data_IF_473099625608
#
_entry.id   IF_473099625608
#
_cell.length_a   1.000
_cell.length_b   1.000
_cell.length_c   1.000
_cell.angle_alpha   90.00
_cell.angle_beta   90.00
_cell.angle_gamma   90.00
#
_symmetry.space_group_name_H-M   'P 1'
#
loop_
_entity.id
_entity.type
_entity.pdbx_description
1 polymer ?
#
# COMPACT_ATOMS: atom_id res chain seq x y z
N UNK A 1 6.56 -9.95 8.80
CA UNK A 1 5.26 -9.69 9.45
C UNK A 1 5.03 -8.11 9.61
N UNK A 2 4.66 -7.14 8.52
CA UNK A 2 4.47 -6.19 8.77
C UNK A 2 3.15 -5.51 9.56
N UNK A 3 2.28 -6.30 8.77
CA UNK A 3 0.41 -6.29 9.27
C UNK A 3 0.38 -6.42 10.55
N UNK A 4 0.66 -7.51 10.89
CA UNK A 4 0.12 -7.51 12.15
C UNK A 4 0.52 -6.81 13.23
N UNK A 5 2.00 -5.93 13.25
CA UNK A 5 2.17 -5.13 13.70
C UNK A 5 1.40 -3.51 13.67
N UNK A 6 1.20 -3.34 12.48
CA UNK A 6 0.72 -2.13 11.98
C UNK A 6 -1.25 -2.29 12.86
N UNK A 7 -1.16 -3.91 12.59
CA UNK A 7 -3.06 -3.56 13.25
C UNK A 7 -2.81 -3.44 14.99
N UNK A 8 -1.68 -4.22 15.89
CA UNK A 8 -1.74 -3.80 17.06
C UNK A 8 -1.39 -2.05 17.35
N UNK A 9 -0.30 -1.61 16.23
CA UNK A 9 -0.48 -0.40 16.75
C UNK A 9 -1.69 0.62 16.28
N UNK A 10 -2.28 0.36 15.09
CA UNK A 10 -3.50 1.15 15.20
C UNK A 10 -4.60 0.71 16.33
N UNK A 11 -4.89 -0.52 16.82
CA UNK A 11 -5.92 -0.61 17.81
C UNK A 11 -5.68 -0.80 19.50
N UNK A 12 -4.48 -0.91 19.30
CA UNK A 12 -3.77 -0.76 20.80
C UNK A 12 -3.23 0.53 21.41
N UNK A 13 -3.67 1.35 20.38
CA UNK A 13 -3.43 2.81 20.82
C UNK A 13 -3.13 3.65 21.85
N UNK A 14 -4.58 3.05 22.23
CA UNK A 14 -4.89 3.92 23.51
C UNK A 14 -4.84 3.63 24.73
N UNK A 15 -4.45 2.19 24.75
CA UNK A 15 -3.66 1.19 25.40
C UNK A 15 -2.64 0.03 24.84
N UNK A 16 -2.09 0.42 25.82
CA UNK A 16 -1.06 -1.06 24.96
C UNK A 16 -0.52 -2.06 26.35
N UNK A 17 -1.11 -2.01 27.25
CA UNK A 17 -1.31 -2.96 28.45
C UNK A 17 -2.58 -4.21 28.07
N UNK A 18 -3.91 -3.41 27.64
CA UNK A 18 -5.09 -4.02 27.18
C UNK A 18 -4.66 -5.25 25.49
N UNK A 19 -3.39 -5.55 25.32
CA UNK A 19 -3.67 -5.86 23.75
C UNK A 19 -4.27 -6.94 23.54
N UNK A 20 -4.54 -8.08 24.83
CA UNK A 20 -5.19 -8.70 25.07
C UNK A 20 -6.22 -9.47 24.51
N UNK A 21 -7.02 -8.36 25.27
CA UNK A 21 -8.60 -8.07 25.16
C UNK A 21 -9.01 -8.02 23.30
N UNK A 22 -8.10 -7.18 22.64
CA UNK A 22 -8.27 -6.79 20.97
C UNK A 22 -7.59 -7.98 20.17
N UNK A 23 -6.88 -9.00 21.13
CA UNK A 23 -6.75 -10.09 20.12
C UNK A 23 -7.47 -11.10 19.35
N UNK A 24 -8.24 -11.45 20.03
CA UNK A 24 -9.28 -11.95 19.04
C UNK A 24 -10.08 -11.73 18.00
N UNK A 25 -10.15 -9.96 18.06
CA UNK A 25 -10.76 -9.45 17.06
C UNK A 25 -9.40 -8.88 15.92
N UNK A 26 -8.20 -9.02 16.16
CA UNK A 26 -7.12 -8.84 15.58
C UNK A 26 -7.06 -10.18 14.26
N UNK A 27 -7.09 -11.56 15.39
CA UNK A 27 -7.11 -12.75 14.50
C UNK A 27 -8.06 -12.90 13.72
N UNK A 28 -9.27 -12.88 13.80
CA UNK A 28 -10.44 -12.84 13.10
C UNK A 28 -10.34 -11.80 12.10
N UNK A 29 -10.35 -10.71 12.12
CA UNK A 29 -9.83 -9.54 10.96
C UNK A 29 -8.53 -10.17 10.28
N UNK A 30 -7.62 -10.80 10.78
CA UNK A 30 -6.67 -10.93 9.84
C UNK A 30 -6.69 -12.07 8.81
N UNK A 31 -7.48 -13.20 9.36
CA UNK A 31 -8.03 -14.50 8.95
C UNK A 31 -9.37 -14.49 7.55
N UNK A 32 -9.71 -13.24 8.08
CA UNK A 32 -11.02 -12.80 6.83
C UNK A 32 -10.61 -11.85 6.09
N UNK A 33 -9.32 -11.08 6.09
CA UNK A 33 -9.68 -9.95 5.33
C UNK A 33 -8.54 -10.41 3.88
N UNK A 34 -9.29 -10.21 2.70
CA UNK A 34 -8.51 -10.50 1.60
C UNK A 34 -7.34 -9.64 1.42
N UNK A 35 -5.75 -10.57 1.39
CA UNK A 35 -4.78 -9.98 0.98
C UNK A 35 -4.57 -9.58 -0.58
N UNK A 36 -3.87 -8.23 -1.07
CA UNK A 36 -3.54 -7.56 -2.02
C UNK A 36 -3.04 -8.65 -3.14
N UNK A 37 -2.22 -9.12 -2.49
CA UNK A 37 -0.96 -10.39 -3.52
C UNK A 37 -1.89 -11.64 -3.57
N UNK A 38 -2.88 -12.15 -2.55
CA UNK A 38 -3.29 -13.34 -3.13
C UNK A 38 -4.75 -13.31 -3.55
N UNK A 39 -5.44 -12.34 -3.62
CA UNK A 39 -6.95 -11.74 -3.90
C UNK A 39 -7.77 -12.84 -2.81
N UNK A 40 -7.44 -13.42 -1.75
CA UNK A 40 -8.04 -14.19 -0.82
C UNK A 40 -7.62 -13.99 0.21
N UNK A 41 -8.70 -14.72 1.39
CA UNK A 41 -8.03 -14.78 2.71
C UNK A 41 -7.37 -15.71 3.03
N UNK A 42 -6.96 -15.46 4.24
CA UNK A 42 -6.53 -16.91 4.89
C UNK A 42 -7.47 -17.72 5.00
N UNK A 43 -8.61 -17.66 5.55
CA UNK A 43 -9.58 -18.52 5.91
C UNK A 43 -10.02 -19.00 4.44
N UNK A 44 -10.24 -18.42 3.39
CA UNK A 44 -10.95 -18.92 2.11
C UNK A 44 -9.74 -20.13 1.46
N UNK A 45 -7.95 -19.41 1.57
CA UNK A 45 -7.60 -20.29 1.15
C UNK A 45 -7.36 -21.39 2.21
N UNK A 46 -7.62 -21.94 3.10
CA UNK A 46 -7.68 -23.10 3.64
C UNK A 46 -9.22 -23.87 3.60
N UNK A 47 -10.01 -22.89 4.04
CA UNK A 47 -11.25 -23.88 4.13
C UNK A 47 -12.35 -23.66 2.72
N UNK A 48 -11.72 -23.11 1.73
CA UNK A 48 -13.01 -23.17 0.26
C UNK A 48 -13.53 -22.34 0.58
N UNK A 49 -14.29 -21.56 1.69
CA UNK A 49 -15.10 -20.86 2.19
C UNK A 49 -15.14 -19.23 2.03
N UNK A 50 -16.27 -18.96 2.14
CA UNK A 50 -16.34 -17.87 2.41
C UNK A 50 -16.42 -17.22 3.74
N UNK A 51 -15.51 -16.13 4.16
CA UNK A 51 -15.22 -15.99 6.11
C UNK A 51 -16.95 -15.71 6.35
N UNK A 52 -17.30 -16.26 7.27
CA UNK A 52 -18.30 -15.64 8.31
C UNK A 52 -17.90 -14.09 8.75
N UNK A 53 -18.90 -13.44 7.99
CA UNK A 53 -19.35 -11.88 8.20
C UNK A 53 -20.63 -11.46 8.72
N UNK A 54 -20.75 -10.89 10.04
CA UNK A 54 -22.13 -10.77 10.49
C UNK A 54 -23.45 -9.69 9.18
N UNK A 55 -22.54 -8.89 8.60
CA UNK A 55 -22.82 -8.48 7.22
C UNK A 55 -23.19 -9.79 6.27
N UNK A 56 -22.41 -10.22 5.93
CA UNK A 56 -22.69 -11.32 4.84
C UNK A 56 -24.26 -11.96 4.77
N UNK A 57 -24.82 -12.45 5.38
CA UNK A 57 -25.56 -12.68 5.97
C UNK A 57 -27.05 -11.80 5.98
N UNK A 58 -26.84 -10.42 6.03
CA UNK A 58 -27.68 -9.58 5.55
C UNK A 58 -27.80 -8.95 3.91
N UNK A 59 -26.78 -9.10 3.30
CA UNK A 59 -26.45 -8.81 2.03
C UNK A 59 -26.41 -9.90 0.89
N UNK A 60 -25.94 -11.44 1.13
CA UNK A 60 -26.45 -12.04 1.10
C UNK A 60 -27.71 -12.85 -0.33
N UNK A 61 -29.04 -11.91 0.60
CA UNK A 61 -29.89 -12.12 -0.29
C UNK A 61 -30.35 -11.24 -1.28
N UNK A 62 -29.25 -10.06 -1.48
CA UNK A 62 -29.82 -8.84 -1.84
C UNK A 62 -28.74 -9.39 -3.04
N UNK A 63 -27.76 -9.95 -3.30
CA UNK A 63 -26.86 -9.82 -4.26
C UNK A 63 -27.02 -11.49 -5.36
N UNK A 64 -26.62 -11.16 -6.32
CA UNK A 64 -27.24 -12.57 -7.54
C UNK A 64 -26.22 -13.48 -7.00
N UNK A 65 -26.76 -14.73 -7.29
CA UNK A 65 -25.97 -16.14 -6.60
C UNK A 65 -24.66 -16.48 -7.59
N UNK A 66 -23.69 -16.03 -6.61
CA UNK A 66 -22.28 -16.58 -6.80
C UNK A 66 -21.59 -17.96 -6.87
N UNK A 67 -21.71 -18.56 -7.29
CA UNK A 67 -20.92 -20.05 -7.39
C UNK A 67 -19.73 -20.08 -6.51
N UNK A 68 -19.69 -20.91 -5.82
CA UNK A 68 -18.49 -21.06 -4.48
C UNK A 68 -17.51 -21.62 -5.76
N UNK A 69 -16.46 -20.95 -5.74
CA UNK A 69 -15.39 -21.18 -6.33
C UNK A 69 -14.73 -22.54 -5.85
N UNK A 70 -14.61 -24.54 -6.10
CA UNK A 70 -13.89 -25.17 -5.89
C UNK A 70 -12.50 -24.43 -5.43
N UNK A 71 -11.94 -25.51 -3.97
CA UNK A 71 -11.00 -25.00 -3.41
C UNK A 71 -9.57 -25.01 -3.92
N UNK A 72 -9.38 -25.79 -5.43
CA UNK A 72 -8.31 -26.55 -5.94
C UNK A 72 -8.30 -25.07 -7.13
N UNK A 73 -9.08 -24.46 -7.19
CA UNK A 73 -9.38 -23.28 -7.94
C UNK A 73 -9.14 -22.42 -7.26
N UNK A 74 -9.35 -22.30 -6.10
CA UNK A 74 -8.71 -20.68 -5.19
C UNK A 74 -6.95 -20.80 -4.86
N UNK A 75 -6.44 -22.24 -4.98
CA UNK A 75 -5.40 -22.48 -4.66
C UNK A 75 -4.48 -22.08 -5.53
N UNK A 76 -4.85 -22.73 -7.19
CA UNK A 76 -3.93 -22.12 -8.09
C UNK A 76 -4.27 -20.40 -8.63
N UNK A 77 -4.91 -19.95 -8.16
CA UNK A 77 -5.54 -18.55 -8.97
C UNK A 77 -4.55 -17.76 -7.86
N UNK A 78 -4.58 -18.02 -6.51
CA UNK A 78 -3.76 -17.42 -5.21
C UNK A 78 -2.57 -17.64 -5.65
N UNK A 79 -2.03 -18.70 -6.69
CA UNK A 79 -0.31 -19.26 -7.07
C UNK A 79 -0.32 -18.33 -7.95
N UNK A 80 -1.38 -18.22 -8.46
CA UNK A 80 -0.90 -17.33 -10.09
C UNK A 80 -0.81 -16.05 -9.90
N UNK A 81 -1.80 -15.05 -8.76
CA UNK A 81 -1.46 -14.13 -8.27
C UNK A 81 -0.17 -13.66 -7.44
N UNK A 82 0.06 -14.91 -6.75
CA UNK A 82 1.57 -14.55 -6.21
C UNK A 82 2.77 -14.47 -7.18
N UNK A 83 2.65 -15.50 -7.80
CA UNK A 83 3.97 -15.50 -8.80
C UNK A 83 3.96 -14.02 -10.10
N UNK A 84 2.20 -13.52 -9.76
CA UNK A 84 2.43 -12.24 -10.92
C UNK A 84 3.23 -10.79 -9.94
N UNK A 85 2.47 -11.38 -8.89
CA UNK A 85 2.87 -9.91 -7.94
C UNK A 85 4.40 -9.96 -7.65
N UNK A 86 5.13 -11.17 -7.63
CA UNK A 86 6.46 -11.42 -7.51
C UNK A 86 7.05 -10.81 -8.53
N UNK A 87 6.94 -10.97 -9.90
CA UNK A 87 7.09 -10.29 -11.32
C UNK A 87 7.18 -9.13 -10.92
N UNK A 88 6.00 -8.48 -11.10
CA UNK A 88 5.73 -7.36 -11.15
C UNK A 88 7.08 -6.24 -10.04
N UNK A 89 7.06 -6.91 -9.05
CA UNK A 89 8.06 -6.93 -8.26
C UNK A 89 9.52 -6.69 -8.60
N UNK A 90 9.79 -7.86 -8.96
CA UNK A 90 11.23 -7.73 -10.04
C UNK A 90 11.61 -6.76 -11.18
N UNK A 91 10.06 -6.56 -11.37
CA UNK A 91 10.60 -5.74 -12.79
C UNK A 91 10.50 -4.34 -12.53
N UNK A 92 9.72 -3.97 -11.24
CA UNK A 92 9.54 -2.38 -10.39
C UNK A 92 10.80 -2.16 -9.81
N UNK A 93 11.69 -3.10 -9.30
CA UNK A 93 13.34 -3.09 -9.07
C UNK A 93 14.41 -2.87 -10.36
N UNK A 94 13.95 -3.53 -11.37
CA UNK A 94 14.82 -3.36 -12.41
C UNK A 94 14.32 -2.16 -13.04
N UNK A 95 13.48 -1.42 -13.35
CA UNK A 95 13.45 -0.46 -13.64
C UNK A 95 13.37 0.82 -13.46
N UNK A 96 13.59 0.71 -11.76
CA UNK A 96 14.44 1.52 -10.50
C UNK A 96 15.74 1.90 -11.34
N UNK A 97 16.44 0.55 -11.45
CA UNK A 97 17.79 0.34 -11.71
C UNK A 97 18.25 1.07 -13.18
N UNK A 98 17.21 1.15 -13.93
CA UNK A 98 17.14 1.56 -15.52
C UNK A 98 17.25 3.14 -15.49
N UNK A 99 16.30 3.33 -14.34
CA UNK A 99 16.38 5.04 -14.16
C UNK A 99 18.04 5.49 -14.73
N UNK A 100 18.04 6.01 -15.70
CA UNK A 100 19.65 6.22 -15.31
C UNK A 100 19.72 7.70 -13.89
N UNK A 101 20.59 7.45 -13.03
CA UNK A 101 20.64 8.30 -11.80
C UNK A 101 20.77 9.92 -12.71
N UNK A 102 19.78 10.88 -12.80
CA UNK A 102 19.74 11.69 -13.20
C UNK A 102 21.04 12.36 -12.79
N UNK A 103 22.57 12.53 -13.47
CA UNK A 103 23.81 13.51 -13.34
C UNK A 103 22.69 14.53 -13.45
N UNK A 104 22.44 15.36 -12.87
CA UNK A 104 21.59 16.64 -12.37
C UNK A 104 22.61 17.62 -13.05
N UNK A 105 22.30 17.70 -14.70
CA UNK A 105 23.07 18.59 -15.35
C UNK A 105 23.31 19.91 -14.71
N UNK A 106 24.46 20.48 -14.59
CA UNK A 106 24.29 21.67 -13.36
C UNK A 106 23.51 22.84 -14.36
N UNK A 107 23.28 22.97 -15.09
CA UNK A 107 22.77 23.62 -16.04
C UNK A 107 21.74 23.59 -16.23
N UNK A 108 20.72 22.32 -15.51
CA UNK A 108 19.31 22.72 -15.42
C UNK A 108 18.96 22.12 -14.42
N UNK A 109 17.20 23.38 -13.62
CA UNK A 109 17.43 22.99 -12.47
C UNK A 109 16.34 22.11 -12.16
N UNK A 110 16.48 21.19 -11.48
CA UNK A 110 15.31 20.05 -11.40
C UNK A 110 13.98 20.22 -11.25
N UNK A 111 13.25 19.48 -12.18
CA UNK A 111 11.71 19.83 -12.74
C UNK A 111 10.51 19.89 -11.77
N UNK A 112 11.16 20.31 -10.27
CA UNK A 112 10.22 20.33 -9.27
C UNK A 112 11.21 21.81 -8.79
N UNK A 113 12.13 22.43 -9.58
CA UNK A 113 12.81 23.63 -8.64
C UNK A 113 12.17 24.87 -9.35
N UNK A 114 11.65 25.85 -8.77
CA UNK A 114 11.26 27.18 -9.66
C UNK A 114 11.64 28.09 -8.78
N UNK A 115 11.64 29.54 -9.63
CA UNK A 115 12.60 30.43 -9.14
C UNK A 115 11.25 31.10 -8.68
N UNK A 116 11.19 31.78 -7.31
CA UNK A 116 9.93 33.04 -7.10
C UNK A 116 10.85 34.55 -7.27
N UNK A 117 9.91 34.83 -7.95
CA UNK A 117 10.33 35.95 -8.20
C UNK A 117 9.00 37.08 -7.25
N UNK A 118 9.08 37.89 -6.84
CA UNK A 118 8.62 39.31 -5.75
C UNK A 118 8.10 40.16 -7.45
N UNK A 119 6.56 40.27 -7.57
CA UNK A 119 5.71 40.59 -8.69
C UNK A 119 5.91 41.98 -8.65
N UNK A 120 6.08 42.83 -7.63
CA UNK A 120 6.94 44.21 -7.44
C UNK A 120 7.60 44.67 -7.87
N UNK A 121 8.64 44.40 -6.98
CA UNK A 121 9.97 44.53 -7.33
C UNK A 121 11.48 43.33 -8.20
N UNK A 122 10.23 42.53 -8.79
CA UNK A 122 10.91 41.98 -9.59
C UNK A 122 12.49 40.96 -9.08
N UNK A 123 12.49 41.11 -7.57
CA UNK A 123 13.45 40.79 -6.36
C UNK A 123 13.94 39.02 -7.02
N UNK A 124 14.34 38.45 -7.03
CA UNK A 124 14.72 36.94 -7.20
C UNK A 124 14.68 36.45 -5.73
N UNK A 125 14.01 35.84 -4.86
CA UNK A 125 13.97 35.10 -3.46
C UNK A 125 15.26 34.26 -3.27
N UNK A 126 14.89 33.31 -4.59
CA UNK A 126 15.73 32.61 -4.58
C UNK A 126 14.98 31.05 -5.55
N UNK A 127 15.69 29.53 -4.98
CA UNK A 127 14.94 28.55 -5.60
C UNK A 127 14.62 27.56 -4.90
N UNK A 128 13.06 27.21 -5.19
CA UNK A 128 12.46 26.06 -3.94
C UNK A 128 11.79 25.28 -5.22
N UNK A 129 11.98 24.15 -4.19
CA UNK A 129 11.43 22.70 -4.94
C UNK A 129 9.56 23.06 -4.00
N UNK A 130 9.19 22.48 -4.77
CA UNK A 130 7.86 22.21 -4.47
C UNK A 130 7.16 21.08 -3.79
N UNK A 131 7.88 20.56 -3.96
CA UNK A 131 7.76 18.89 -3.00
C UNK A 131 7.67 19.13 -1.72
N UNK A 132 9.04 19.38 -1.29
CA UNK A 132 9.79 19.79 0.12
C UNK A 132 9.82 20.60 1.01
N UNK A 133 9.65 22.05 -0.16
CA UNK A 133 9.34 23.63 0.09
C UNK A 133 10.58 24.00 0.62
N UNK A 134 11.98 22.90 0.64
CA UNK A 134 13.05 23.57 1.17
C UNK A 134 13.81 24.48 0.00
N UNK A 135 14.61 25.52 0.20
CA UNK A 135 15.15 26.57 -0.24
C UNK A 135 16.74 26.19 -0.54
N UNK A 136 16.98 26.11 -1.55
CA UNK A 136 18.50 25.90 -2.32
C UNK A 136 18.95 26.52 -3.11
N UNK A 137 19.93 27.69 -2.15
CA UNK A 137 21.03 28.54 -2.13
C UNK A 137 21.69 28.35 -2.64
N UNK A 138 22.28 28.75 -3.75
CA UNK A 138 23.83 28.34 -4.27
C UNK A 138 24.43 29.21 -3.45
N UNK A 139 25.84 28.39 -2.46
CA UNK A 139 26.77 28.72 -2.18
C UNK A 139 27.28 28.82 -3.56
N UNK A 140 28.51 30.54 -3.00
CA UNK A 140 29.56 30.70 -4.52
C UNK A 140 30.85 30.32 -3.57
#
# INVERSE_FOLDING_TARGET
>A
MKELSRLFRAYCHDSHTNWYSILPNIELLFNVTPHLSTGFSPYEIISGKNPPNALTNLIEPLLPAVAAKPLQQIHSEALSNLRRAANQRKNSKRNLRRIPSVRLCPDKPHPNVYTLKDPVSNFIRGNHNITNLKLYSYRH
#
